data_IF_108314406224
#
_entry.id   IF_108314406224
#
_cell.length_a   1.000
_cell.length_b   1.000
_cell.length_c   1.000
_cell.angle_alpha   90.00
_cell.angle_beta   90.00
_cell.angle_gamma   90.00
#
_symmetry.space_group_name_H-M   'P 1'
#
loop_
_entity.id
_entity.type
_entity.pdbx_description
1 polymer ?
#
# COMPACT_ATOMS: atom_id res chain seq x y z
N UNK A 1 -0.27 -17.75 2.91
CA UNK A 1 -1.63 -16.42 2.10
C UNK A 1 -0.44 -16.12 1.29
N UNK A 2 1.22 -16.38 1.44
CA UNK A 2 2.03 -15.57 0.21
C UNK A 2 2.22 -16.47 -0.63
N UNK A 3 2.50 -17.40 -0.89
CA UNK A 3 1.80 -18.40 -2.29
C UNK A 3 0.51 -18.22 -2.85
N UNK A 4 -0.62 -17.76 -2.29
CA UNK A 4 -1.37 -18.20 -2.79
C UNK A 4 -1.45 -16.28 -3.88
N UNK A 5 -0.79 -15.23 -3.48
CA UNK A 5 -0.69 -14.00 -3.54
C UNK A 5 0.15 -14.37 -4.71
N UNK A 6 1.51 -15.06 -4.62
CA UNK A 6 2.25 -15.13 -5.49
C UNK A 6 1.58 -15.62 -7.05
N UNK A 7 0.61 -16.37 -6.95
CA UNK A 7 0.02 -17.15 -8.42
C UNK A 7 -1.17 -16.13 -8.38
N UNK A 8 -1.59 -15.44 -7.98
CA UNK A 8 -2.53 -14.50 -8.34
C UNK A 8 -4.22 -15.19 -7.93
N UNK A 9 -3.83 -15.97 -6.79
CA UNK A 9 -5.57 -16.59 -6.84
C UNK A 9 -5.90 -16.46 -5.60
N UNK A 10 -7.29 -16.04 -5.91
CA UNK A 10 -8.21 -15.64 -4.06
C UNK A 10 -7.52 -16.27 -3.22
N UNK A 11 -7.35 -15.57 -1.92
CA UNK A 11 -7.33 -15.42 -0.58
C UNK A 11 -8.46 -16.50 0.07
N UNK A 12 -8.33 -17.76 0.40
CA UNK A 12 -9.61 -17.83 0.98
C UNK A 12 -9.90 -17.15 2.36
N UNK A 13 -11.12 -17.50 2.31
CA UNK A 13 -11.94 -17.02 3.86
C UNK A 13 -11.88 -17.97 4.65
N UNK A 14 -12.35 -17.75 5.96
CA UNK A 14 -12.75 -19.44 6.69
C UNK A 14 -13.28 -20.00 6.62
N UNK A 15 -14.43 -19.53 5.68
CA UNK A 15 -15.30 -20.54 5.27
C UNK A 15 -15.20 -21.67 3.48
N UNK A 16 -14.10 -21.19 3.36
CA UNK A 16 -13.60 -21.21 2.51
C UNK A 16 -12.37 -21.96 2.27
N UNK A 17 -11.91 -22.57 3.79
CA UNK A 17 -10.57 -23.26 4.04
C UNK A 17 -10.68 -24.54 3.40
N UNK A 18 -9.74 -24.76 2.59
CA UNK A 18 -9.99 -26.27 1.94
C UNK A 18 -10.61 -26.63 0.33
N UNK A 19 -11.21 -25.09 0.10
CA UNK A 19 -11.50 -25.15 -1.46
C UNK A 19 -10.54 -24.53 -2.40
N UNK A 20 -10.40 -25.12 -3.12
CA UNK A 20 -9.60 -24.04 -4.55
C UNK A 20 -10.41 -23.29 -4.61
N UNK A 21 -9.86 -21.90 -5.65
CA UNK A 21 -10.06 -20.75 -6.28
C UNK A 21 -11.05 -21.12 -7.23
N UNK A 22 -10.55 -22.41 -8.27
CA UNK A 22 -11.86 -23.10 -9.33
C UNK A 22 -13.35 -23.46 -8.08
N UNK A 23 -13.19 -24.22 -7.20
CA UNK A 23 -14.04 -24.73 -6.94
C UNK A 23 -15.07 -23.75 -6.28
N UNK A 24 -14.43 -22.59 -5.70
CA UNK A 24 -15.44 -21.14 -4.96
C UNK A 24 -15.46 -20.44 -6.45
N UNK A 25 -15.77 -20.59 -7.65
CA UNK A 25 -16.03 -19.73 -8.91
C UNK A 25 -17.18 -20.47 -9.49
N UNK A 26 -17.27 -22.04 -9.10
CA UNK A 26 -18.31 -22.55 -9.61
C UNK A 26 -19.05 -22.98 -9.02
N UNK A 27 -18.95 -22.71 -7.26
CA UNK A 27 -19.87 -22.68 -6.51
C UNK A 27 -20.58 -21.25 -6.14
N UNK A 28 -20.09 -20.11 -7.02
CA UNK A 28 -20.71 -18.79 -7.20
C UNK A 28 -21.46 -19.06 -8.24
N UNK A 29 -21.26 -19.47 -9.07
CA UNK A 29 -21.99 -19.37 -10.66
C UNK A 29 -23.57 -20.55 -10.35
N UNK A 30 -22.95 -21.66 -9.82
CA UNK A 30 -24.25 -22.89 -9.06
C UNK A 30 -25.53 -21.84 -8.27
N UNK A 31 -25.23 -20.91 -7.64
CA UNK A 31 -25.84 -19.53 -6.52
C UNK A 31 -25.84 -19.67 -5.31
N UNK A 32 -24.91 -20.95 -5.02
CA UNK A 32 -24.90 -20.81 -3.28
C UNK A 32 -23.53 -19.47 -3.07
N UNK A 33 -23.88 -18.72 -1.93
CA UNK A 33 -23.52 -17.96 -1.40
C UNK A 33 -22.18 -18.01 -1.01
N UNK A 34 -21.23 -17.69 -1.89
CA UNK A 34 -20.17 -17.81 -1.39
C UNK A 34 -19.44 -16.50 -1.06
N UNK A 35 -18.61 -16.07 -0.02
CA UNK A 35 -18.21 -14.89 1.00
C UNK A 35 -17.92 -14.03 -0.05
N UNK A 36 -17.99 -14.09 -1.41
CA UNK A 36 -17.74 -13.07 -2.31
C UNK A 36 -18.51 -11.76 -3.20
N UNK A 37 -19.76 -12.30 -3.73
CA UNK A 37 -21.25 -12.02 -4.34
C UNK A 37 -22.34 -11.01 -3.39
N UNK A 38 -21.86 -11.23 -2.34
CA UNK A 38 -23.21 -10.74 -1.63
C UNK A 38 -22.89 -9.51 -0.33
N UNK A 39 -21.82 -9.48 0.42
CA UNK A 39 -20.76 -9.38 0.89
C UNK A 39 -19.90 -8.08 1.04
N UNK A 40 -20.15 -6.79 0.74
CA UNK A 40 -19.18 -5.73 0.20
C UNK A 40 -18.31 -5.34 1.42
N UNK A 41 -18.65 -5.78 2.57
CA UNK A 41 -17.78 -5.19 3.16
C UNK A 41 -16.61 -6.43 3.46
N UNK A 42 -16.75 -7.29 3.75
CA UNK A 42 -15.86 -9.04 3.75
C UNK A 42 -15.02 -8.73 2.27
N UNK A 43 -15.76 -8.47 0.79
CA UNK A 43 -14.83 -8.10 -0.14
C UNK A 43 -14.17 -7.23 0.07
N UNK A 44 -14.05 -5.88 0.57
CA UNK A 44 -13.71 -4.92 0.89
C UNK A 44 -12.55 -5.01 1.84
N UNK A 45 -12.54 -6.05 2.55
CA UNK A 45 -11.41 -6.49 3.41
C UNK A 45 -10.58 -7.32 2.62
N UNK A 46 -11.12 -8.55 2.03
CA UNK A 46 -10.29 -9.45 1.28
C UNK A 46 -9.42 -8.08 -0.14
N UNK A 47 -9.72 -7.73 -0.81
CA UNK A 47 -8.71 -6.19 -1.63
C UNK A 47 -8.20 -5.35 -0.77
N UNK A 48 -8.34 -5.17 0.67
CA UNK A 48 -7.47 -4.60 1.59
C UNK A 48 -6.43 -5.50 2.02
N UNK A 49 -6.61 -6.79 2.10
CA UNK A 49 -5.52 -8.00 2.46
C UNK A 49 -4.82 -8.38 1.42
N UNK A 50 -5.24 -8.77 0.21
CA UNK A 50 -4.76 -8.81 -0.98
C UNK A 50 -3.31 -7.37 -1.45
N UNK A 51 -4.19 -6.42 -1.04
CA UNK A 51 -3.42 -5.01 -1.22
C UNK A 51 -2.40 -4.87 -0.02
N UNK A 52 -2.56 -5.61 1.12
CA UNK A 52 -1.39 -5.28 2.20
C UNK A 52 -0.31 -6.13 1.93
N UNK A 53 -0.40 -7.43 0.90
CA UNK A 53 0.76 -7.75 0.36
C UNK A 53 1.02 -7.22 -1.09
N UNK A 54 1.88 -6.02 -0.83
CA UNK A 54 2.28 -5.14 -1.43
C UNK A 54 3.56 -6.08 -1.45
N UNK A 55 4.02 -6.24 -2.64
CA UNK A 55 5.48 -6.90 -2.38
C UNK A 55 6.35 -6.51 -1.46
N UNK A 56 7.76 -7.20 -1.24
CA UNK A 56 8.51 -6.35 -0.67
C UNK A 56 9.37 -5.37 -0.90
N UNK A 57 9.32 -5.84 -2.47
CA UNK A 57 9.75 -4.48 -3.62
C UNK A 57 9.26 -3.19 -4.36
N UNK A 58 7.49 -3.52 -4.09
CA UNK A 58 7.21 -2.41 -4.35
C UNK A 58 6.96 -1.03 -2.98
N UNK A 59 7.07 -1.82 -1.47
CA UNK A 59 7.29 -1.53 -0.28
C UNK A 59 8.80 -0.77 -0.48
N UNK A 60 9.55 -1.33 -0.80
CA UNK A 60 11.34 -0.57 -1.03
C UNK A 60 11.33 0.33 -1.83
N UNK A 61 10.54 0.76 -3.03
CA UNK A 61 10.29 1.16 -3.82
C UNK A 61 10.03 3.06 -3.54
N UNK A 62 8.72 2.33 -2.83
CA UNK A 62 7.93 3.58 -2.09
C UNK A 62 8.38 4.41 -0.73
N UNK A 63 9.57 3.59 -0.35
CA UNK A 63 10.15 4.16 0.75
C UNK A 63 11.47 4.84 0.35
N UNK A 64 12.13 4.89 -0.38
CA UNK A 64 13.10 4.90 -1.15
C UNK A 64 12.80 6.74 -1.72
N UNK A 65 11.51 7.02 -2.60
CA UNK A 65 11.06 8.09 -2.90
C UNK A 65 10.46 8.66 -1.67
N UNK A 66 9.60 8.16 -0.67
CA UNK A 66 9.75 8.80 0.70
C UNK A 66 10.23 9.75 1.45
N UNK A 67 11.46 8.88 1.38
CA UNK A 67 12.93 9.46 2.02
C UNK A 67 13.69 10.63 0.94
N UNK A 68 13.39 10.52 -0.53
CA UNK A 68 14.28 11.59 -1.14
C UNK A 68 13.32 12.78 -1.10
N UNK A 69 12.26 12.54 -0.97
CA UNK A 69 11.32 14.05 -0.86
C UNK A 69 11.58 14.18 0.80
N UNK A 70 11.57 13.61 1.57
CA UNK A 70 11.99 14.36 2.89
C UNK A 70 13.72 15.12 2.88
N UNK A 71 14.89 14.32 2.12
CA UNK A 71 15.80 15.39 1.91
C UNK A 71 16.00 16.14 0.92
N UNK A 72 14.67 16.57 0.27
CA UNK A 72 14.55 17.35 -0.54
C UNK A 72 14.20 18.72 0.24
N UNK A 73 12.95 18.46 0.64
CA UNK A 73 12.45 19.27 1.88
C UNK A 73 13.48 19.88 3.25
N UNK A 74 14.07 18.72 3.28
CA UNK A 74 15.16 19.57 4.58
C UNK A 74 16.23 20.30 3.45
N UNK A 75 17.41 19.61 2.33
CA UNK A 75 17.24 20.46 1.61
C UNK A 75 17.36 22.30 1.51
N UNK A 76 15.96 22.12 0.92
CA UNK A 76 15.27 23.32 1.07
C UNK A 76 15.07 23.88 2.27
N UNK A 77 14.52 23.54 3.19
CA UNK A 77 14.62 24.46 4.66
C UNK A 77 15.97 24.94 4.93
N UNK A 78 17.28 24.12 4.84
CA UNK A 78 18.45 24.58 4.84
C UNK A 78 18.73 25.78 3.99
N UNK A 79 18.49 25.90 2.50
CA UNK A 79 18.76 26.74 2.12
C UNK A 79 17.94 27.95 2.27
N UNK A 80 16.75 28.14 2.68
CA UNK A 80 15.86 29.25 3.24
C UNK A 80 16.50 29.70 4.58
N UNK A 81 17.24 29.01 5.03
CA UNK A 81 17.84 29.52 6.34
C UNK A 81 19.24 29.97 6.11
N UNK A 82 19.69 29.43 5.42
CA UNK A 82 21.42 30.46 5.38
C UNK A 82 20.89 31.35 4.58
N UNK A 83 19.67 31.88 3.43
CA UNK A 83 19.27 33.38 2.93
C UNK A 83 19.17 33.98 4.02
N UNK A 84 17.98 33.25 4.65
CA UNK A 84 17.88 34.52 6.39
C UNK A 84 18.64 35.31 7.11
N UNK A 85 20.31 34.16 7.22
CA UNK A 85 21.19 34.28 7.94
C UNK A 85 21.90 35.65 7.20
N UNK A 86 22.30 35.72 5.87
CA UNK A 86 22.70 36.43 5.08
C UNK A 86 22.24 37.95 5.07
N UNK A 87 20.78 38.03 5.14
CA UNK A 87 20.08 38.92 5.27
C UNK A 87 19.97 39.70 6.49
N UNK A 88 20.00 39.08 7.41
CA UNK A 88 20.35 40.03 8.81
C UNK A 88 21.74 40.36 9.01
N UNK A 89 22.83 39.49 8.11
CA UNK A 89 24.02 40.20 8.26
C UNK A 89 24.37 41.52 7.68
N UNK A 90 23.39 41.67 6.30
CA UNK A 90 23.61 42.85 5.69
C UNK A 90 22.66 43.57 6.06
N UNK A 91 21.77 43.52 7.15
CA UNK A 91 20.79 44.58 8.02
C UNK A 91 21.85 45.03 9.07
N UNK A 92 22.83 44.57 9.67
CA UNK A 92 23.63 44.93 10.63
C UNK A 92 24.95 45.62 10.39
N UNK A 93 25.20 45.51 9.23
CA UNK A 93 26.30 45.94 9.15
C UNK A 93 25.94 47.52 7.69
N UNK A 94 24.78 48.17 7.67
CA UNK A 94 24.00 49.21 7.05
C UNK A 94 24.37 50.35 8.31
#
# INVERSE_FOLDING_TARGET
MAAYAARGERIPRRGEIGLSSGEIAEYEKVGYVMSGSRHKAMEATRLRKENQILTAEEKRLLSGVSMENKKKKKKQSWNNSEVLSKIKTCEVNR
#
